data_IF_968433453894
#
_entry.id   IF_968433453894
#
_cell.length_a   1.000
_cell.length_b   1.000
_cell.length_c   1.000
_cell.angle_alpha   90.00
_cell.angle_beta   90.00
_cell.angle_gamma   90.00
#
_symmetry.space_group_name_H-M   'P 1'
#
loop_
_entity.id
_entity.type
_entity.pdbx_description
1 polymer ?
#
# COMPACT_ATOMS: atom_id res chain seq x y z
N UNK A 1 11.00 -0.94 -8.89
CA UNK A 1 10.05 -1.80 -7.79
C UNK A 1 8.97 -2.20 -8.17
N UNK A 2 9.21 -3.70 -8.60
CA UNK A 2 8.48 -4.96 -9.53
C UNK A 2 7.99 -5.39 -8.86
N UNK A 3 7.48 -5.46 -7.56
CA UNK A 3 7.93 -7.09 -6.98
C UNK A 3 6.54 -6.90 -6.57
N UNK A 4 5.73 -5.46 -6.36
CA UNK A 4 4.52 -5.54 -5.60
C UNK A 4 3.52 -5.70 -6.53
N UNK A 5 3.98 -5.48 -7.69
CA UNK A 5 3.50 -5.92 -9.05
C UNK A 5 2.80 -6.99 -9.27
N UNK A 6 3.95 -7.99 -8.72
CA UNK A 6 3.06 -9.55 -8.58
C UNK A 6 2.74 -10.08 -7.43
N UNK A 7 2.45 -9.64 -6.50
CA UNK A 7 1.71 -9.68 -5.71
C UNK A 7 -0.08 -9.97 -6.01
N UNK A 8 -0.61 -10.93 -5.83
CA UNK A 8 -1.77 -11.50 -6.01
C UNK A 8 -2.39 -12.53 -4.77
N UNK A 9 -3.26 -11.24 -4.09
CA UNK A 9 -3.81 -11.58 -2.92
C UNK A 9 -4.85 -12.82 -3.11
N UNK A 10 -4.89 -13.64 -2.35
CA UNK A 10 -6.03 -14.83 -2.44
C UNK A 10 -7.45 -14.35 -1.84
N UNK A 11 -8.18 -14.96 -1.22
CA UNK A 11 -9.86 -14.32 -1.02
C UNK A 11 -9.25 -13.35 0.43
N UNK A 12 -9.53 -12.08 0.55
CA UNK A 12 -9.10 -11.05 1.27
C UNK A 12 -10.31 -10.91 2.26
N UNK A 13 -10.02 -11.52 3.81
CA UNK A 13 -11.28 -11.45 4.51
C UNK A 13 -11.53 -9.90 5.36
N UNK A 14 -10.38 -9.37 5.68
CA UNK A 14 -9.92 -7.98 5.96
C UNK A 14 -8.72 -7.69 6.45
N UNK A 15 -8.33 -6.62 6.45
CA UNK A 15 -6.88 -5.75 6.22
C UNK A 15 -5.98 -7.08 6.98
N UNK A 16 -5.93 -7.03 8.25
CA UNK A 16 -5.05 -8.52 8.68
C UNK A 16 -4.55 -9.51 7.76
N UNK A 17 -5.38 -10.01 6.99
CA UNK A 17 -5.92 -11.11 6.16
C UNK A 17 -4.61 -10.72 5.01
N UNK A 18 -4.78 -9.48 4.54
CA UNK A 18 -4.11 -8.86 3.24
C UNK A 18 -3.30 -8.86 3.85
N UNK A 19 -2.70 -8.16 5.08
CA UNK A 19 -1.08 -7.86 5.92
C UNK A 19 -0.58 -9.26 5.57
N UNK A 20 -0.94 -10.60 6.27
CA UNK A 20 -0.50 -11.51 6.15
C UNK A 20 0.18 -12.01 5.12
N UNK A 21 -0.52 -12.17 4.15
CA UNK A 21 -0.33 -12.42 2.80
C UNK A 21 0.72 -11.92 2.02
N UNK A 22 0.74 -10.59 2.22
CA UNK A 22 1.67 -9.50 1.61
C UNK A 22 3.23 -9.53 1.98
N UNK A 23 3.00 -9.87 3.57
CA UNK A 23 4.03 -10.05 4.22
C UNK A 23 4.76 -11.40 3.83
N UNK A 24 4.13 -12.26 3.79
CA UNK A 24 4.26 -13.84 3.36
C UNK A 24 5.51 -14.14 1.64
N UNK A 25 4.38 -13.42 1.35
CA UNK A 25 5.26 -13.07 -0.13
C UNK A 25 6.34 -12.14 -0.48
N UNK A 26 6.11 -11.01 0.90
CA UNK A 26 8.03 -9.98 0.70
C UNK A 26 9.19 -11.10 1.39
N UNK A 27 8.40 -12.09 2.50
CA UNK A 27 9.24 -12.19 3.48
C UNK A 27 9.89 -13.77 2.38
N UNK A 28 9.50 -14.34 1.93
CA UNK A 28 9.91 -14.99 0.80
C UNK A 28 11.14 -14.44 0.13
N UNK A 29 11.15 -13.42 -0.18
CA UNK A 29 11.67 -12.56 -1.51
C UNK A 29 12.67 -12.40 -1.10
N UNK A 30 12.38 -11.49 0.19
CA UNK A 30 13.46 -10.36 0.56
C UNK A 30 13.97 -10.83 2.10
N UNK A 31 13.42 -11.75 2.56
CA UNK A 31 13.95 -13.01 3.82
C UNK A 31 13.86 -11.74 5.13
N UNK A 32 14.87 -11.92 6.11
CA UNK A 32 15.11 -11.13 7.87
C UNK A 32 14.52 -10.13 7.44
N UNK A 33 14.69 -8.68 6.83
CA UNK A 33 14.65 -7.62 6.97
C UNK A 33 13.06 -6.66 7.02
N UNK A 34 11.87 -8.16 5.95
CA UNK A 34 10.61 -7.57 6.35
C UNK A 34 9.82 -8.24 7.66
N UNK A 35 9.71 -6.96 8.72
CA UNK A 35 9.10 -7.20 9.81
C UNK A 35 7.37 -6.90 9.82
N UNK A 36 6.62 -7.04 10.17
CA UNK A 36 5.13 -6.87 10.52
C UNK A 36 4.87 -5.96 11.93
N UNK A 37 4.10 -5.13 11.56
CA UNK A 37 3.79 -4.14 12.96
C UNK A 37 4.57 -3.86 13.53
N UNK A 38 5.37 -2.94 12.65
CA UNK A 38 6.39 -2.31 13.44
C UNK A 38 6.32 -1.21 14.06
N UNK A 39 7.07 -1.16 14.98
CA UNK A 39 6.71 0.06 16.01
C UNK A 39 7.84 1.30 15.35
N UNK A 40 6.88 2.46 15.20
CA UNK A 40 7.21 3.54 14.94
C UNK A 40 6.94 4.74 15.62
N UNK A 41 7.39 5.80 16.66
CA UNK A 41 6.71 6.84 17.66
C UNK A 41 6.14 6.29 18.47
N UNK A 42 4.91 6.40 18.21
CA UNK A 42 3.58 5.80 18.85
C UNK A 42 2.66 5.19 18.68
N UNK A 43 3.13 4.65 16.91
CA UNK A 43 2.39 4.23 16.02
C UNK A 43 3.10 2.94 15.79
N UNK A 44 2.37 1.80 14.62
CA UNK A 44 3.11 0.88 14.13
C UNK A 44 2.71 0.96 12.81
N UNK A 45 3.88 0.76 11.60
CA UNK A 45 3.30 0.82 10.30
C UNK A 45 3.27 -0.89 10.18
N UNK A 46 1.85 -1.48 8.99
CA UNK A 46 1.98 -2.63 9.35
C UNK A 46 2.97 -3.28 8.72
N UNK A 47 3.82 -3.14 7.78
CA UNK A 47 5.21 -4.13 7.26
C UNK A 47 6.01 -2.78 7.05
N UNK A 48 7.32 -3.31 7.66
CA UNK A 48 8.89 -2.31 7.32
C UNK A 48 9.43 -3.26 7.06
N UNK A 49 10.57 -2.95 5.94
CA UNK A 49 11.27 -3.60 5.03
C UNK A 49 12.60 -3.09 5.41
N UNK A 50 13.41 -3.16 6.33
CA UNK A 50 14.60 -2.79 6.73
C UNK A 50 14.11 -1.45 7.28
N UNK A 51 14.79 -0.34 7.31
CA UNK A 51 14.81 0.83 8.48
C UNK A 51 14.55 1.71 7.11
N UNK A 52 14.50 1.63 5.90
CA UNK A 52 14.22 2.49 4.90
C UNK A 52 12.62 2.45 4.38
N UNK A 53 12.09 1.57 4.09
CA UNK A 53 10.75 1.55 3.71
C UNK A 53 9.67 0.45 4.39
N UNK A 54 8.42 1.46 4.17
CA UNK A 54 6.98 1.49 5.43
C UNK A 54 6.09 1.40 4.25
N UNK A 55 5.55 0.27 4.71
CA UNK A 55 4.41 -0.23 3.99
C UNK A 55 2.54 -0.19 4.57
N UNK A 56 1.75 0.74 4.37
CA UNK A 56 0.55 0.92 4.82
C UNK A 56 -0.58 0.20 4.36
N UNK A 57 -1.19 -0.34 4.57
CA UNK A 57 -2.31 -1.62 4.05
C UNK A 57 -3.98 -0.83 4.54
N UNK A 58 -4.62 -0.70 3.15
CA UNK A 58 -5.98 -0.02 3.65
C UNK A 58 -7.16 -1.37 2.61
N UNK A 59 -8.05 -1.55 3.36
CA UNK A 59 -9.09 -1.81 2.39
C UNK A 59 -9.98 -0.41 2.15
N UNK A 60 -10.60 -0.17 0.81
CA UNK A 60 -11.18 1.36 0.60
C UNK A 60 -12.62 1.37 0.85
N UNK A 61 -13.09 0.87 2.31
CA UNK A 61 -14.40 0.61 2.44
C UNK A 61 -14.92 2.02 2.02
N UNK A 62 -14.63 2.78 2.41
CA UNK A 62 -15.03 4.32 2.53
C UNK A 62 -14.11 5.63 2.07
N UNK A 63 -14.14 6.83 1.98
CA UNK A 63 -13.42 8.19 1.81
C UNK A 63 -12.86 8.50 3.40
N UNK A 64 -13.03 8.31 4.29
CA UNK A 64 -13.25 8.49 5.24
C UNK A 64 -12.12 7.95 6.00
N UNK A 65 -11.79 6.60 5.44
CA UNK A 65 -10.58 5.66 5.73
C UNK A 65 -9.50 6.36 4.71
N UNK A 66 -9.83 6.60 3.49
CA UNK A 66 -8.61 7.23 2.32
C UNK A 66 -8.32 8.14 3.34
N UNK A 67 -9.20 8.93 3.79
CA UNK A 67 -8.10 10.51 4.47
C UNK A 67 -7.27 10.16 5.58
N UNK A 68 -7.79 8.98 6.14
CA UNK A 68 -6.85 8.40 7.26
C UNK A 68 -6.12 8.07 7.25
N UNK A 69 -5.42 7.25 6.16
CA UNK A 69 -5.11 6.74 5.22
C UNK A 69 -3.49 7.93 4.81
N UNK A 70 -4.15 8.95 4.38
CA UNK A 70 -3.38 10.04 3.93
C UNK A 70 -2.16 10.58 5.19
N UNK A 71 -3.21 11.14 6.54
CA UNK A 71 -2.43 11.44 7.66
C UNK A 71 -1.55 9.92 7.93
N UNK A 72 -1.91 8.49 8.47
CA UNK A 72 -0.54 8.37 8.62
C UNK A 72 0.43 8.16 7.87
N UNK A 73 0.56 8.07 6.40
CA UNK A 73 1.68 8.11 5.13
C UNK A 73 2.34 9.03 5.63
N UNK A 74 1.35 10.21 5.50
CA UNK A 74 2.19 11.44 6.09
C UNK A 74 3.09 11.77 8.03
N UNK A 75 2.50 10.93 8.13
CA UNK A 75 3.49 11.12 9.75
C UNK A 75 4.39 9.64 9.48
N UNK A 76 4.02 8.80 8.70
CA UNK A 76 5.39 7.52 8.65
C UNK A 76 6.35 8.08 7.55
N UNK A 77 6.40 9.36 6.52
CA UNK A 77 7.54 9.69 5.73
C UNK A 77 8.60 10.26 6.32
N UNK A 78 8.26 10.57 8.11
CA UNK A 78 9.50 11.09 9.17
C UNK A 78 10.23 9.93 9.52
N UNK A 79 9.43 8.82 9.21
CA UNK A 79 10.74 8.00 9.45
C UNK A 79 11.40 6.96 8.60
N UNK A 80 10.79 6.65 7.34
CA UNK A 80 11.33 5.81 6.19
C UNK A 80 11.62 6.47 5.26
N UNK A 81 12.47 6.26 4.51
CA UNK A 81 12.89 7.20 3.23
C UNK A 81 11.40 6.82 1.74
N UNK A 82 10.74 5.73 2.10
CA UNK A 82 9.81 5.78 1.23
C UNK A 82 8.64 4.97 2.34
N UNK A 83 7.67 5.50 1.85
CA UNK A 83 6.50 4.72 2.49
C UNK A 83 5.17 4.45 1.41
N UNK A 84 4.78 3.34 1.46
CA UNK A 84 3.97 2.40 0.19
C UNK A 84 2.37 2.50 0.56
N UNK A 85 1.65 3.12 -0.11
CA UNK A 85 0.33 2.69 -0.04
C UNK A 85 -0.25 1.17 -0.60
N UNK A 86 -0.46 0.30 -0.05
CA UNK A 86 -1.47 -0.50 -0.18
C UNK A 86 -2.55 -0.84 -0.39
N UNK A 87 -3.66 -0.25 -1.34
CA UNK A 87 -5.03 -0.32 -1.49
C UNK A 87 -5.90 -1.26 -2.17
N UNK A 88 -6.75 -1.56 -1.60
CA UNK A 88 -7.62 -3.06 -1.50
C UNK A 88 -8.91 -2.49 -1.76
N UNK A 89 -9.46 -2.53 -3.18
CA UNK A 89 -10.79 -1.74 -3.62
C UNK A 89 -11.85 -2.82 -3.61
N UNK A 90 -12.23 -2.54 -2.65
CA UNK A 90 -13.61 -3.50 -2.71
C UNK A 90 -14.95 -2.97 -3.19
N UNK A 91 -14.99 -2.16 -3.42
CA UNK A 91 -15.88 -0.81 -4.06
C UNK A 91 -15.90 -0.22 -5.04
N UNK A 92 -17.11 0.47 -5.31
CA UNK A 92 -17.16 1.52 -6.52
C UNK A 92 -16.55 2.37 -7.01
N UNK A 93 -15.47 2.24 -7.64
CA UNK A 93 -14.10 3.31 -8.04
C UNK A 93 -13.80 4.40 -7.19
N UNK A 94 -13.44 5.24 -6.50
CA UNK A 94 -12.93 6.15 -5.79
C UNK A 94 -12.03 7.07 -6.28
N UNK A 95 -11.50 8.21 -6.71
CA UNK A 95 -10.64 8.94 -6.77
C UNK A 95 -10.14 9.89 -5.85
N UNK A 96 -9.47 9.51 -5.14
CA UNK A 96 -8.21 10.76 -4.44
C UNK A 96 -7.61 11.59 -4.84
N UNK A 97 -7.55 12.74 -5.07
CA UNK A 97 -6.54 13.30 -5.55
C UNK A 97 -6.07 14.29 -4.27
N UNK A 98 -4.18 14.26 -3.82
CA UNK A 98 -3.65 14.62 -3.12
C UNK A 98 -2.66 15.33 -3.68
N UNK A 99 -2.62 16.87 -3.36
CA UNK A 99 -1.95 17.82 -4.37
C UNK A 99 -0.79 18.20 -2.96
N UNK A 100 0.87 17.75 -2.99
CA UNK A 100 2.00 18.44 -1.95
C UNK A 100 2.23 17.00 -2.12
N UNK A 101 2.08 15.59 -2.09
CA UNK A 101 2.83 14.54 -1.71
C UNK A 101 3.10 13.79 -3.25
N UNK A 102 4.62 13.21 -3.63
CA UNK A 102 4.54 12.92 -4.27
C UNK A 102 4.78 11.33 -4.03
N UNK A 103 3.17 10.94 -4.32
CA UNK A 103 2.14 9.66 -3.69
C UNK A 103 2.40 8.81 -5.30
N UNK A 104 3.60 8.02 -5.29
CA UNK A 104 3.96 7.21 -6.13
C UNK A 104 3.35 5.48 -5.86
N UNK A 105 2.57 5.05 -6.81
CA UNK A 105 1.98 3.81 -6.43
C UNK A 105 0.47 3.91 -6.13
N UNK A 106 -0.11 3.82 -7.29
CA UNK A 106 -1.69 3.17 -7.64
C UNK A 106 -2.05 1.99 -7.94
N UNK A 107 -2.23 0.80 -6.87
CA UNK A 107 -2.18 -0.59 -7.19
C UNK A 107 -3.44 -0.96 -7.18
N UNK A 108 -4.05 -1.01 -8.57
CA UNK A 108 -5.10 -1.66 -8.91
C UNK A 108 -5.30 -3.23 -8.82
N UNK A 109 -5.91 -4.14 -8.09
CA UNK A 109 -5.86 -5.36 -7.77
C UNK A 109 -7.49 -5.49 -8.07
N UNK A 110 -7.93 -6.26 -9.27
CA UNK A 110 -9.25 -6.86 -9.56
C UNK A 110 -9.30 -8.01 -9.06
N UNK A 111 -10.47 -7.95 -8.18
CA UNK A 111 -11.05 -9.02 -7.98
C UNK A 111 -12.49 -9.42 -8.60
N UNK A 112 -12.59 -10.49 -9.81
CA UNK A 112 -13.78 -11.07 -10.20
C UNK A 112 -14.06 -11.19 -11.33
N UNK A 113 -14.32 -12.05 -12.10
CA UNK A 113 -14.72 -12.26 -13.73
C UNK A 113 -14.54 -10.95 -14.70
N UNK A 114 -13.17 -10.77 -14.47
CA UNK A 114 -12.96 -9.72 -16.17
C UNK A 114 -11.03 -10.17 -16.67
N UNK A 115 -11.03 -10.16 -17.56
CA UNK A 115 -9.47 -9.98 -18.04
C UNK A 115 -8.78 -8.68 -17.24
N UNK A 116 -7.39 -8.63 -16.93
CA UNK A 116 -7.24 -6.92 -16.97
C UNK A 116 -6.83 -6.46 -18.00
N UNK A 117 -7.66 -5.11 -18.04
CA UNK A 117 -7.22 -4.35 -18.92
C UNK A 117 -6.52 -3.10 -18.67
N UNK A 118 -5.32 -2.96 -18.79
CA UNK A 118 -4.22 -1.85 -18.19
C UNK A 118 -5.00 -0.58 -18.62
N UNK A 119 -3.97 0.05 -17.77
CA UNK A 119 -4.14 2.01 -18.23
C UNK A 119 -3.16 2.32 -17.07
N UNK A 120 -2.01 3.13 -18.00
CA UNK A 120 -0.82 3.62 -17.78
C UNK A 120 -1.08 5.21 -16.95
N UNK A 121 -0.58 6.07 -16.20
CA UNK A 121 0.47 6.92 -16.57
C UNK A 121 1.84 7.16 -15.65
N UNK A 122 2.70 7.45 -16.28
CA UNK A 122 3.73 7.86 -15.73
C UNK A 122 3.69 9.11 -16.22
N UNK A 123 3.69 10.47 -15.28
CA UNK A 123 3.84 11.76 -15.67
C UNK A 123 4.13 12.82 -14.60
N UNK A 124 5.71 13.66 -14.44
CA UNK A 124 5.37 14.35 -13.40
C UNK A 124 4.99 15.87 -14.20
N UNK A 125 4.47 16.41 -12.95
CA UNK A 125 3.59 17.75 -13.76
C UNK A 125 5.03 19.11 -12.27
N UNK A 126 6.21 19.27 -13.10
CA UNK A 126 6.57 20.39 -12.73
C UNK A 126 6.37 21.69 -12.68
N UNK A 127 6.02 22.37 -12.01
CA UNK A 127 6.38 23.60 -11.38
C UNK A 127 7.36 23.94 -9.99
#
# INVERSE_FOLDING_TARGET
MDLLEDFQPETVRDEEDLEKQLYQFLRARLGSSVKRQYPVGDQKIDIAIGDSVGIEIKIAESRSRLQRLVGQVLDYVEYFDEVIAVILDVGPMWTLKISGLKLWYFMEIYGGRGTPRRLLSKTPIEK
#
